data_IF_431353671579
#
_entry.id   IF_431353671579
#
_cell.length_a   1.000
_cell.length_b   1.000
_cell.length_c   1.000
_cell.angle_alpha   90.00
_cell.angle_beta   90.00
_cell.angle_gamma   90.00
#
_symmetry.space_group_name_H-M   'P 1'
#
loop_
_entity.id
_entity.type
_entity.pdbx_description
1 polymer ?
#
# COMPACT_ATOMS: atom_id res chain seq x y z
N UNK A 1 3.09 9.65 -9.74
CA UNK A 1 1.36 9.44 -9.64
C UNK A 1 1.29 11.11 -9.46
N UNK A 2 0.21 11.36 -10.40
CA UNK A 2 -0.40 12.64 -10.15
C UNK A 2 -0.93 13.35 -9.74
N UNK A 3 -1.07 14.77 -9.29
CA UNK A 3 -1.78 15.50 -7.63
C UNK A 3 -2.94 14.53 -7.36
N UNK A 4 -3.97 14.49 -8.26
CA UNK A 4 -5.14 14.14 -8.85
C UNK A 4 -5.50 13.01 -8.24
N UNK A 5 -4.25 11.84 -8.18
CA UNK A 5 -4.49 10.74 -8.04
C UNK A 5 -3.59 10.12 -6.68
N UNK A 6 -3.09 10.98 -6.32
CA UNK A 6 -2.54 10.78 -4.64
C UNK A 6 -3.38 10.23 -3.64
N UNK A 7 -2.77 9.10 -3.34
CA UNK A 7 -3.40 8.46 -2.03
C UNK A 7 -2.08 8.34 -1.36
N UNK A 8 -2.13 8.06 -0.03
CA UNK A 8 -1.55 8.05 1.62
C UNK A 8 -1.89 6.90 1.86
N UNK A 9 -0.70 6.27 2.54
CA UNK A 9 -0.74 4.81 3.16
C UNK A 9 0.10 5.30 4.51
N UNK A 10 0.10 4.41 5.60
CA UNK A 10 1.57 4.45 6.93
C UNK A 10 1.64 3.09 7.22
N UNK A 11 2.27 2.94 7.62
CA UNK A 11 2.91 1.23 8.73
C UNK A 11 3.05 1.32 10.16
N UNK A 12 2.46 0.98 10.93
CA UNK A 12 2.69 1.19 12.22
C UNK A 12 3.39 -0.61 12.79
N UNK A 13 4.38 -0.11 13.69
CA UNK A 13 4.74 -1.57 14.34
C UNK A 13 4.54 -1.58 16.09
N UNK A 14 3.41 -2.26 16.18
CA UNK A 14 3.43 -2.25 17.46
C UNK A 14 4.56 -3.14 18.62
N UNK A 15 4.57 -2.37 19.52
CA UNK A 15 6.20 -2.53 20.58
C UNK A 15 5.75 -3.63 21.28
N UNK A 16 4.63 -4.31 21.54
CA UNK A 16 3.76 -5.53 22.41
C UNK A 16 4.40 -6.99 21.80
N UNK A 17 3.48 -7.31 20.47
CA UNK A 17 3.43 -8.14 19.68
C UNK A 17 4.21 -7.90 18.05
N UNK A 18 4.55 -6.85 18.14
CA UNK A 18 5.44 -6.70 16.86
C UNK A 18 4.86 -6.93 15.87
N UNK A 19 3.85 -6.65 15.34
CA UNK A 19 2.77 -6.81 14.73
C UNK A 19 2.61 -5.30 13.93
N UNK A 20 2.99 -5.51 12.43
CA UNK A 20 3.04 -4.36 11.44
C UNK A 20 1.68 -4.09 11.01
N UNK A 21 0.76 -2.92 11.41
CA UNK A 21 -0.35 -2.78 10.65
C UNK A 21 -0.38 -1.74 9.46
N UNK A 22 -0.52 -2.03 8.25
CA UNK A 22 -0.54 -0.93 7.18
C UNK A 22 -1.85 -0.36 7.01
N UNK A 23 -2.11 0.58 6.64
CA UNK A 23 -3.66 1.33 7.09
C UNK A 23 -3.44 2.26 5.74
N UNK A 24 -4.64 2.23 4.87
CA UNK A 24 -4.89 3.09 3.88
C UNK A 24 -5.25 4.39 4.20
N UNK A 25 -4.97 5.22 4.05
CA UNK A 25 -5.53 6.75 4.74
C UNK A 25 -6.29 7.46 3.89
N UNK A 26 -6.62 7.27 2.37
CA UNK A 26 -7.18 7.76 1.58
C UNK A 26 -6.29 8.86 0.97
N UNK A 27 -7.07 9.67 0.17
CA UNK A 27 -6.41 10.77 -0.91
C UNK A 27 -7.50 10.92 -2.36
N UNK A 28 -7.13 12.11 -2.66
CA UNK A 28 -7.89 12.76 -4.29
C UNK A 28 -8.16 11.49 -4.57
N UNK A 29 -6.89 10.04 -4.96
CA UNK A 29 -7.58 9.17 -6.05
C UNK A 29 -8.19 8.21 -5.61
N UNK A 30 -8.51 7.81 -4.62
CA UNK A 30 -9.01 6.65 -3.67
C UNK A 30 -9.94 6.34 -4.57
N UNK A 31 -10.70 7.09 -5.17
CA UNK A 31 -12.34 6.54 -5.80
C UNK A 31 -11.65 5.85 -7.24
N UNK A 32 -10.27 5.68 -7.32
CA UNK A 32 -10.02 4.90 -8.55
C UNK A 32 -8.89 3.65 -8.01
N UNK A 33 -8.95 3.44 -6.76
CA UNK A 33 -8.02 2.44 -5.96
C UNK A 33 -8.82 1.11 -6.17
N UNK A 34 -8.33 -0.14 -6.77
CA UNK A 34 -8.87 -1.21 -6.64
C UNK A 34 -8.48 -2.25 -6.12
N UNK A 35 -7.05 -2.09 -5.71
CA UNK A 35 -6.18 -3.11 -5.22
C UNK A 35 -5.05 -2.24 -4.40
N UNK A 36 -4.97 -2.46 -2.92
CA UNK A 36 -3.69 -2.27 -2.16
C UNK A 36 -3.25 -3.43 -1.47
N UNK A 37 -1.38 -3.76 -2.32
CA UNK A 37 -0.87 -4.73 -1.78
C UNK A 37 0.40 -4.20 -1.07
N UNK A 38 1.08 -4.67 0.30
CA UNK A 38 1.83 -4.83 0.57
C UNK A 38 2.86 -5.51 1.07
N UNK A 39 4.26 -5.15 1.18
CA UNK A 39 5.29 -6.34 1.02
C UNK A 39 5.61 -5.54 2.31
N UNK A 40 6.02 -6.61 3.51
CA UNK A 40 7.06 -7.05 4.81
C UNK A 40 8.16 -7.58 4.12
N UNK A 41 9.34 -6.97 4.13
CA UNK A 41 10.57 -7.79 4.51
C UNK A 41 10.89 -7.61 6.01
N UNK A 42 11.25 -8.74 6.72
CA UNK A 42 11.35 -8.86 7.60
C UNK A 42 12.89 -8.74 7.87
N UNK A 43 13.58 -8.47 8.83
CA UNK A 43 14.65 -8.65 9.46
C UNK A 43 15.50 -9.91 9.35
N UNK A 44 14.70 -10.80 9.36
CA UNK A 44 15.53 -12.40 9.38
C UNK A 44 15.16 -12.82 8.26
N UNK A 45 14.75 -12.02 7.07
CA UNK A 45 15.00 -11.92 5.37
C UNK A 45 13.75 -12.77 4.91
N UNK A 46 12.63 -13.15 6.36
CA UNK A 46 11.45 -13.41 5.30
C UNK A 46 10.58 -12.32 4.53
N UNK A 47 10.03 -12.56 3.35
CA UNK A 47 9.10 -11.65 2.84
C UNK A 47 7.80 -12.03 3.04
N UNK A 48 6.93 -11.33 3.47
CA UNK A 48 5.59 -11.69 3.73
C UNK A 48 4.42 -10.40 3.07
N UNK A 49 3.76 -10.58 1.59
CA UNK A 49 2.78 -9.77 0.68
C UNK A 49 1.65 -10.39 1.14
N UNK A 50 1.01 -9.28 1.25
CA UNK A 50 -0.92 -8.95 0.98
C UNK A 50 -0.82 -8.30 0.16
N UNK A 51 -2.52 -8.35 -0.31
CA UNK A 51 -2.73 -7.66 -1.10
C UNK A 51 -4.58 -7.58 -0.59
N UNK A 52 -5.14 -6.39 -0.68
CA UNK A 52 -6.85 -6.18 -0.75
C UNK A 52 -7.34 -5.76 -1.98
N UNK A 53 -8.34 -6.68 -2.67
CA UNK A 53 -8.49 -6.44 -3.31
C UNK A 53 -10.29 -5.78 -3.88
N UNK A 54 -10.51 -4.97 -4.61
CA UNK A 54 -11.86 -4.71 -4.52
C UNK A 54 -12.59 -5.08 -5.89
N UNK A 55 -13.87 -5.43 -6.20
CA UNK A 55 -14.30 -5.23 -7.34
C UNK A 55 -14.21 -4.29 -8.28
N UNK A 56 -14.36 -4.79 -9.43
CA UNK A 56 -15.07 -3.16 -10.56
C UNK A 56 -15.72 -3.03 -10.28
N UNK A 57 -16.00 -1.15 -9.94
CA UNK A 57 -16.66 -0.12 -9.73
C UNK A 57 -16.75 -0.47 -7.84
N UNK A 58 -16.23 -0.84 -7.54
CA UNK A 58 -16.07 -0.43 -6.00
C UNK A 58 -14.12 -0.36 -5.40
N UNK A 59 -14.17 0.13 -4.52
CA UNK A 59 -12.36 0.72 -3.76
C UNK A 59 -11.90 1.09 -2.41
N UNK A 60 -10.96 0.70 -2.89
CA UNK A 60 -9.97 0.52 -1.12
C UNK A 60 -10.88 2.19 -0.38
N UNK A 61 -11.22 1.63 0.89
CA UNK A 61 -11.86 2.76 1.98
C UNK A 61 -10.56 2.86 2.70
N UNK A 62 -10.56 4.38 3.01
CA UNK A 62 -10.23 4.81 4.36
C UNK A 62 -10.13 3.83 5.78
N UNK A 63 -9.07 4.03 6.26
CA UNK A 63 -9.42 2.71 7.16
C UNK A 63 -9.06 1.15 7.01
N UNK A 64 -9.05 0.26 5.82
CA UNK A 64 -8.68 -1.03 5.20
C UNK A 64 -7.47 -0.86 5.30
N UNK A 65 -7.53 -1.89 6.24
CA UNK A 65 -5.55 -2.55 6.86
C UNK A 65 -5.36 -3.85 6.24
N UNK A 66 -4.07 -4.12 6.38
CA UNK A 66 -3.15 -5.36 6.37
C UNK A 66 -1.93 -5.58 7.20
N UNK A 67 -2.17 -6.74 7.63
CA UNK A 67 -1.81 -6.64 9.16
C UNK A 67 -0.30 -8.31 8.69
N UNK A 68 0.68 -8.24 9.09
CA UNK A 68 1.81 -8.76 9.00
C UNK A 68 2.29 -9.10 10.51
N UNK A 69 2.65 -10.06 10.24
CA UNK A 69 3.88 -10.29 11.83
C UNK A 69 5.12 -9.90 11.26
N UNK A 70 5.63 -8.72 12.62
CA UNK A 70 7.48 -8.23 12.25
C UNK A 70 8.18 -9.00 12.97
N UNK A 71 9.59 -8.39 13.08
CA UNK A 71 10.64 -8.72 13.87
C UNK A 71 11.16 -7.19 15.18
N UNK A 72 11.51 -7.66 16.03
CA UNK A 72 12.55 -6.95 17.36
C UNK A 72 13.26 -5.60 16.54
N UNK A 73 13.60 -5.88 15.43
CA UNK A 73 14.34 -4.98 14.92
C UNK A 73 13.98 -4.44 13.53
N UNK A 74 14.80 -4.03 12.67
CA UNK A 74 14.10 -2.89 11.68
C UNK A 74 13.32 -4.04 10.31
N UNK A 75 11.83 -3.74 10.24
CA UNK A 75 11.62 -4.41 9.12
C UNK A 75 11.34 -2.95 7.91
N UNK A 76 11.47 -3.75 6.40
CA UNK A 76 10.85 -2.66 5.11
C UNK A 76 9.28 -2.59 5.13
N UNK A 77 8.65 -1.90 4.91
CA UNK A 77 7.36 -1.96 4.53
C UNK A 77 7.43 -1.43 2.82
N UNK A 78 7.05 -1.72 2.14
CA UNK A 78 6.53 -1.36 0.60
C UNK A 78 5.36 -1.63 0.55
N UNK A 79 4.53 -0.85 0.19
CA UNK A 79 3.03 -0.50 -0.56
C UNK A 79 2.89 -0.04 -2.14
N UNK A 80 2.20 -0.68 -2.66
CA UNK A 80 1.73 -0.45 -4.06
C UNK A 80 -0.06 -0.47 -4.28
N UNK A 81 -0.17 0.93 -4.91
CA UNK A 81 -1.72 0.63 -5.54
C UNK A 81 -2.40 -0.04 -6.58
N UNK A 82 -3.40 -0.36 -6.81
CA UNK A 82 -3.75 -0.44 -8.27
C UNK A 82 -5.15 0.12 -8.91
N UNK A 83 -4.62 0.80 -9.58
CA UNK A 83 -6.09 1.91 -10.32
C UNK A 83 -7.30 1.29 -11.17
N UNK A 84 -8.18 1.63 -11.01
CA UNK A 84 -9.31 0.68 -11.95
C UNK A 84 -9.08 1.09 -13.62
N UNK A 85 -8.39 2.31 -14.01
CA UNK A 85 -7.90 3.15 -14.83
C UNK A 85 -6.41 2.81 -15.37
N UNK A 86 -5.78 3.11 -16.62
CA UNK A 86 -4.53 3.24 -16.05
C UNK A 86 -4.02 5.31 -15.84
N UNK A 87 -3.65 5.37 -15.67
CA UNK A 87 -3.36 6.57 -15.25
C UNK A 87 -1.74 7.22 -16.57
N UNK A 88 -2.49 8.41 -17.69
CA UNK A 88 -1.16 8.68 -18.31
C UNK A 88 -1.15 10.20 -18.61
N UNK A 89 -0.21 10.57 -18.29
CA UNK A 89 0.26 11.93 -18.04
C UNK A 89 -0.39 12.98 -19.41
N UNK A 90 -0.93 12.25 -20.50
CA UNK A 90 -1.44 12.99 -21.49
C UNK A 90 -2.87 12.59 -22.13
N UNK A 91 -3.94 12.14 -21.59
CA UNK A 91 -4.81 11.44 -21.93
C UNK A 91 -5.39 10.05 -21.72
N UNK A 92 -5.72 9.14 -22.57
CA UNK A 92 -6.06 7.74 -22.37
C UNK A 92 -4.61 6.68 -23.32
N UNK A 93 -3.73 6.52 -22.47
CA UNK A 93 -3.03 5.42 -22.98
C UNK A 93 -3.42 4.11 -23.14
N UNK A 94 -3.50 3.21 -23.42
CA UNK A 94 -4.07 1.71 -23.35
C UNK A 94 -2.96 1.26 -22.70
N UNK A 95 -2.01 1.46 -22.73
CA UNK A 95 -0.51 1.15 -22.00
C UNK A 95 -0.31 1.43 -20.71
N UNK A 96 -0.92 2.89 -20.36
CA UNK A 96 -0.56 3.64 -18.67
C UNK A 96 -0.74 2.49 -17.83
N UNK A 97 0.27 3.10 -16.93
CA UNK A 97 0.93 2.25 -16.08
C UNK A 97 -0.29 2.33 -14.67
N UNK A 98 -0.70 1.17 -14.37
CA UNK A 98 -2.06 1.06 -13.20
C UNK A 98 -1.46 0.70 -12.04
N UNK A 99 -0.10 0.59 -11.36
CA UNK A 99 0.46 -0.06 -10.18
C UNK A 99 1.19 1.01 -10.07
N UNK A 100 1.49 1.53 -8.84
CA UNK A 100 2.06 2.60 -8.02
C UNK A 100 2.36 2.29 -7.08
N UNK A 101 3.96 2.50 -6.99
CA UNK A 101 4.68 2.29 -6.00
C UNK A 101 4.05 3.86 -4.40
N UNK A 102 3.34 3.78 -3.68
CA UNK A 102 3.21 4.97 -2.88
C UNK A 102 3.60 4.91 -1.55
N UNK A 103 4.30 3.82 -0.82
CA UNK A 103 5.18 3.86 0.51
C UNK A 103 6.37 2.93 0.26
N UNK A 104 7.38 3.28 1.04
CA UNK A 104 8.39 2.61 1.08
C UNK A 104 9.25 3.27 2.24
N UNK A 105 9.15 2.42 3.44
CA UNK A 105 9.68 2.83 4.82
C UNK A 105 10.81 1.28 5.65
N UNK A 106 11.56 1.94 5.77
CA UNK A 106 12.09 0.90 7.01
C UNK A 106 11.44 1.54 8.45
N UNK A 107 10.91 0.59 9.01
CA UNK A 107 10.34 0.79 10.42
C UNK A 107 11.15 0.65 11.35
N UNK A 108 11.25 1.50 12.56
CA UNK A 108 12.16 1.23 13.76
C UNK A 108 12.39 -0.13 14.01
N UNK A 109 13.39 -0.26 15.17
CA UNK A 109 13.10 -1.18 16.28
C UNK A 109 12.11 -1.12 17.24
N UNK A 110 11.75 -2.03 17.64
CA UNK A 110 10.19 -1.56 18.76
C UNK A 110 10.16 -2.84 19.39
#
# INVERSE_FOLDING_TARGET
MPDDYRVSVTAQKDPINRKITVTFNGGKGQENVLQMTAKVTRSDGTTEEKTITKPSGSTIRTGDTLEFAGTATQDRVEVWVTMDRALSPTGPSPDGERVFKVYDVLLPPK
#
